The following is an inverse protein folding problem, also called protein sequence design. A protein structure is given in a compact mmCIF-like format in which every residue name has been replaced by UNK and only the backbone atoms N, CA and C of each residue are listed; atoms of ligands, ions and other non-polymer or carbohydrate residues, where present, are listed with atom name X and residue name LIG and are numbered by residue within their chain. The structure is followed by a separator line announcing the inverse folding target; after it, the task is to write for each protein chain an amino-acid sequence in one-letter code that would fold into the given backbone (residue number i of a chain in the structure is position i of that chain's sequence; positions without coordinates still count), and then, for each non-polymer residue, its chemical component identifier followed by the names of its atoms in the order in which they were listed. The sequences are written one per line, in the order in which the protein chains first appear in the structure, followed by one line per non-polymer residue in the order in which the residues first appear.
data_IF_414256101505
#
_entry.id   IF_414256101505
#
_cell.length_a   1.000
_cell.length_b   1.000
_cell.length_c   1.000
_cell.angle_alpha   90.00
_cell.angle_beta   90.00
_cell.angle_gamma   90.00
#
_symmetry.space_group_name_H-M   'P 1'
#
loop_
_entity.id
_entity.type
_entity.pdbx_description
1 polymer ?
#
# COMPACT_ATOMS: atom_id res chain seq x y z
N UNK A 1 -3.61 -9.54 7.65
CA UNK A 1 -2.75 -8.40 7.04
C UNK A 1 -1.76 -8.63 6.06
N UNK A 2 -0.30 -8.71 6.75
CA UNK A 2 0.53 -9.81 6.31
C UNK A 2 0.26 -11.15 4.92
N UNK A 3 -0.83 -12.28 5.31
CA UNK A 3 -1.36 -12.95 4.50
C UNK A 3 -1.66 -12.59 3.17
N UNK A 4 -2.96 -11.64 3.12
CA UNK A 4 -3.03 -10.62 2.18
C UNK A 4 -2.62 -10.14 1.07
N UNK A 5 -1.22 -9.34 2.18
CA UNK A 5 -0.65 -8.71 1.07
C UNK A 5 0.62 -9.33 0.16
N UNK A 6 0.84 -10.50 0.76
CA UNK A 6 1.80 -11.67 0.31
C UNK A 6 1.42 -11.73 -1.00
N UNK A 7 0.07 -11.79 -0.96
CA UNK A 7 -1.05 -12.25 -2.52
C UNK A 7 -0.38 -11.21 -3.42
N UNK A 8 -0.07 -9.92 -3.30
CA UNK A 8 0.11 -8.61 -4.20
C UNK A 8 1.69 -8.55 -4.09
N UNK A 9 2.56 -9.43 -3.75
CA UNK A 9 3.84 -9.52 -4.03
C UNK A 9 4.68 -8.75 -2.58
N UNK A 10 4.05 -7.87 -1.43
CA UNK A 10 4.59 -7.74 -0.41
C UNK A 10 4.80 -9.04 0.30
N UNK A 11 6.10 -8.98 1.01
CA UNK A 11 6.62 -9.66 1.87
C UNK A 11 7.10 -8.95 3.48
N UNK A 12 7.27 -9.18 4.08
CA UNK A 12 7.50 -8.63 5.97
C UNK A 12 9.18 -8.78 5.21
N UNK A 13 10.05 -7.37 5.50
CA UNK A 13 11.88 -7.22 5.47
C UNK A 13 11.98 -7.85 6.66
N UNK A 14 13.07 -8.24 6.76
CA UNK A 14 13.73 -8.21 8.39
C UNK A 14 13.63 -6.94 9.09
N UNK A 15 13.30 -6.76 10.03
CA UNK A 15 13.26 -5.88 10.61
C UNK A 15 11.93 -4.79 10.27
N UNK A 16 10.86 -5.31 10.03
CA UNK A 16 9.56 -4.81 9.64
C UNK A 16 9.16 -3.48 10.09
N UNK A 17 8.76 -2.57 9.74
CA UNK A 17 8.77 -0.56 10.10
C UNK A 17 7.34 -0.51 11.26
N UNK A 18 7.17 -0.68 12.23
CA UNK A 18 6.57 -0.19 13.03
C UNK A 18 7.59 1.32 13.68
N UNK A 19 6.92 2.09 13.62
CA UNK A 19 7.15 3.70 13.92
C UNK A 19 6.78 3.31 15.84
N UNK A 20 6.00 2.69 16.18
CA UNK A 20 5.48 2.63 17.27
C UNK A 20 4.70 1.47 17.25
N UNK A 21 4.83 -0.22 19.13
CA UNK A 21 4.25 -0.76 19.16
C UNK A 21 3.69 -0.59 20.78
N UNK A 22 3.15 0.05 21.28
CA UNK A 22 3.00 0.21 22.31
C UNK A 22 1.29 -0.08 22.72
N UNK A 23 1.00 0.37 24.08
CA UNK A 23 -0.41 0.12 24.72
C UNK A 23 -1.39 1.15 24.33
N UNK A 24 -0.79 2.72 24.05
CA UNK A 24 -1.58 3.75 23.33
C UNK A 24 -1.29 3.52 22.10
N UNK A 25 -0.37 3.00 21.20
CA UNK A 25 -0.36 3.43 19.71
C UNK A 25 0.40 2.30 19.16
N UNK A 26 -0.28 1.58 18.09
CA UNK A 26 0.20 0.84 17.12
C UNK A 26 0.35 1.03 15.98
N UNK A 27 1.80 0.47 15.21
CA UNK A 27 1.60 0.98 13.85
C UNK A 27 2.32 -0.41 13.43
N UNK A 28 1.93 -1.33 12.09
CA UNK A 28 2.69 -2.19 11.71
C UNK A 28 2.45 -1.74 9.89
N UNK A 29 3.64 -1.98 9.06
CA UNK A 29 3.54 -1.09 7.91
C UNK A 29 4.22 -1.75 7.22
N UNK A 30 4.08 -2.64 5.68
CA UNK A 30 4.99 -3.59 5.40
C UNK A 30 4.40 -3.18 3.89
N UNK A 31 5.73 -3.22 2.72
CA UNK A 31 5.77 -2.59 1.61
C UNK A 31 6.34 -3.49 1.02
N UNK A 32 6.35 -3.27 -0.88
CA UNK A 32 6.88 -4.38 -1.95
C UNK A 32 6.13 -4.39 -2.78
N UNK A 33 6.78 -4.96 -4.05
CA UNK A 33 6.04 -4.83 -5.45
C UNK A 33 5.06 -3.04 -5.87
N UNK A 34 5.45 -2.26 -5.13
CA UNK A 34 4.77 -0.99 -5.02
C UNK A 34 3.66 -0.76 -4.74
N UNK A 35 3.07 -2.05 -3.53
CA UNK A 35 1.99 -1.95 -2.77
C UNK A 35 2.52 -1.41 -1.01
N UNK A 36 1.79 -0.44 -0.42
CA UNK A 36 1.79 -0.53 1.42
C UNK A 36 0.54 -0.60 1.79
N UNK A 37 0.92 -1.69 2.32
CA UNK A 37 0.17 -1.80 3.60
C UNK A 37 0.08 -1.64 5.00
N UNK A 38 -0.41 -0.81 5.72
CA UNK A 38 -0.59 0.13 7.40
C UNK A 38 -2.08 -0.43 8.05
N UNK A 39 -1.24 -1.06 9.15
CA UNK A 39 -2.64 -0.82 10.00
C UNK A 39 -2.04 0.05 11.40
N UNK A 40 -2.54 1.11 11.42
CA UNK A 40 -2.31 2.43 12.51
C UNK A 40 -3.60 2.24 13.60
N UNK A 41 -2.90 2.47 14.69
CA UNK A 41 -4.18 2.80 15.54
C UNK A 41 -3.19 3.26 16.76
N UNK A 42 -3.85 4.68 17.05
CA UNK A 42 -3.67 5.91 17.87
C UNK A 42 -4.76 6.02 18.53
N UNK A 43 -6.13 7.19 18.42
CA UNK A 43 -7.08 7.14 18.97
C UNK A 43 -8.69 5.96 18.43
N UNK A 44 -7.96 5.42 17.55
CA UNK A 44 -8.78 4.42 17.13
C UNK A 44 -7.95 3.31 15.88
N UNK A 45 -8.48 2.43 15.37
CA UNK A 45 -7.53 1.26 14.27
C UNK A 45 -8.30 1.92 13.46
N UNK A 46 -7.23 1.91 11.74
CA UNK A 46 -7.57 2.10 10.48
C UNK A 46 -6.59 1.08 10.03
N UNK A 47 -7.33 0.65 8.37
CA UNK A 47 -6.18 -0.15 7.84
C UNK A 47 -6.37 0.50 6.54
N UNK A 48 -5.24 1.02 5.96
CA UNK A 48 -4.68 1.75 4.62
C UNK A 48 -3.74 0.94 3.97
N UNK A 49 -4.22 0.45 2.68
CA UNK A 49 -3.90 -0.08 1.58
C UNK A 49 -3.64 1.20 0.27
N UNK A 50 -2.43 1.24 -0.16
CA UNK A 50 -2.17 2.05 -1.43
C UNK A 50 -1.47 0.97 -1.90
N UNK A 51 -1.66 1.00 -3.58
CA UNK A 51 -1.69 0.12 -4.70
C UNK A 51 -0.58 0.92 -5.70
N UNK A 52 0.10 -0.10 -6.19
CA UNK A 52 0.69 0.15 -7.49
C UNK A 52 0.13 1.75 -8.23
N UNK A 53 0.63 1.94 -9.10
CA UNK A 53 1.01 3.58 -10.03
C UNK A 53 -0.26 2.53 -11.14
N UNK A 54 -1.63 2.88 -11.74
CA UNK A 54 -2.13 2.09 -12.73
C UNK A 54 -2.80 3.69 -13.84
N UNK A 55 -2.51 3.10 -14.98
CA UNK A 55 -3.34 4.28 -16.50
C UNK A 55 -4.61 4.34 -15.25
N UNK A 56 -5.99 5.38 -15.14
CA UNK A 56 -6.52 5.58 -15.22
C UNK A 56 -7.64 4.98 -16.38
N UNK A 57 -8.77 4.32 -16.42
CA UNK A 57 -9.64 3.52 -17.55
C UNK A 57 -9.58 4.83 -18.59
N UNK A 58 -9.93 5.54 -19.19
CA UNK A 58 -9.45 7.09 -19.90
C UNK A 58 -8.32 6.96 -20.79
N UNK A 59 -7.36 6.34 -20.31
CA UNK A 59 -6.14 6.81 -20.75
C UNK A 59 -5.70 5.44 -21.62
N UNK A 60 -6.18 4.10 -20.74
CA UNK A 60 -5.82 3.10 -21.45
C UNK A 60 -7.24 3.02 -22.82
N UNK A 61 -8.38 3.50 -22.81
CA UNK A 61 -8.70 3.62 -23.49
C UNK A 61 -8.30 4.31 -25.00
N UNK A 62 -7.18 5.16 -24.78
CA UNK A 62 -6.45 6.02 -25.78
C UNK A 62 -5.55 5.00 -26.62
N UNK A 63 -5.42 5.66 -28.20
CA UNK A 63 -4.38 4.86 -28.79
C UNK A 63 -2.94 4.93 -28.07
N UNK A 64 -2.20 3.34 -28.70
CA UNK A 64 -1.03 3.82 -27.95
C UNK A 64 -0.33 4.89 -28.36
N UNK A 65 1.02 5.35 -27.28
CA UNK A 65 1.62 5.90 -27.74
C UNK A 65 1.25 7.59 -28.45
N UNK A 66 -0.19 7.87 -28.18
CA UNK A 66 -0.55 9.40 -27.54
C UNK A 66 -0.68 10.17 -26.28
N UNK A 67 0.00 10.60 -26.32
CA UNK A 67 -0.20 12.25 -25.23
C UNK A 67 -1.63 12.40 -24.70
N UNK A 68 -1.72 11.78 -22.92
CA UNK A 68 -3.41 12.33 -23.01
C UNK A 68 -3.76 13.94 -23.48
N UNK A 69 -5.15 14.39 -23.61
CA UNK A 69 -5.00 15.71 -23.40
C UNK A 69 -5.31 15.89 -22.07
N UNK A 70 -5.40 17.58 -21.66
CA UNK A 70 -4.86 17.77 -20.16
C UNK A 70 -6.78 18.22 -19.90
#
# INVERSE_FOLDING_TARGET
MRQEAAKFGVKPKEGESSLFNESTKRDYQIEGNEYTFRILQINGAGLMITGQCVLMQKVLDMPPGQLPPE
#
